data_IF_933538030994
#
_entry.id   IF_933538030994
#
_cell.length_a   1.000
_cell.length_b   1.000
_cell.length_c   1.000
_cell.angle_alpha   90.00
_cell.angle_beta   90.00
_cell.angle_gamma   90.00
#
_symmetry.space_group_name_H-M   'P 1'
#
loop_
_entity.id
_entity.type
_entity.pdbx_description
1 polymer ?
#
# COMPACT_ATOMS: atom_id res chain seq x y z
N UNK A 1 17.96 15.52 -13.47
CA UNK A 1 18.43 14.90 -14.85
C UNK A 1 17.54 15.61 -15.73
N UNK A 2 16.11 16.52 -15.71
CA UNK A 2 15.33 17.10 -16.24
C UNK A 2 15.63 18.83 -16.19
N UNK A 3 16.13 19.30 -15.17
CA UNK A 3 16.43 20.54 -14.73
C UNK A 3 15.38 21.18 -14.23
N UNK A 4 14.66 20.21 -13.49
CA UNK A 4 13.39 20.76 -12.50
C UNK A 4 14.21 20.75 -10.65
N UNK A 5 14.31 21.86 -9.94
CA UNK A 5 14.56 21.91 -9.06
C UNK A 5 13.49 21.38 -7.55
N UNK A 6 13.52 19.93 -7.12
CA UNK A 6 12.64 19.95 -6.34
C UNK A 6 13.30 19.41 -4.62
N UNK A 7 12.50 19.25 -3.49
CA UNK A 7 13.06 19.20 -2.26
C UNK A 7 11.98 17.93 -1.90
N UNK A 8 12.34 16.94 -1.37
CA UNK A 8 11.31 15.72 -0.57
C UNK A 8 10.96 16.10 0.66
N UNK A 9 10.05 16.80 1.57
CA UNK A 9 9.75 16.79 2.73
C UNK A 9 9.28 15.71 3.08
N UNK A 10 9.71 15.17 4.51
CA UNK A 10 9.40 13.69 5.23
C UNK A 10 8.84 13.92 6.84
N UNK A 11 8.14 14.07 7.61
CA UNK A 11 7.63 14.00 9.03
C UNK A 11 8.31 12.94 10.13
N UNK A 12 8.97 12.27 9.50
CA UNK A 12 9.88 11.07 9.95
C UNK A 12 11.17 11.46 10.11
N UNK A 13 12.20 10.60 11.09
CA UNK A 13 13.46 11.35 11.81
C UNK A 13 14.17 10.78 10.21
N UNK A 14 14.26 9.89 10.05
CA UNK A 14 15.05 9.25 8.59
C UNK A 14 14.37 8.87 7.26
N UNK A 15 15.10 8.46 6.63
CA UNK A 15 14.70 8.34 4.79
C UNK A 15 14.74 6.44 4.87
N UNK A 16 13.59 5.97 4.69
CA UNK A 16 12.99 4.52 4.97
C UNK A 16 12.57 4.35 6.06
N UNK A 17 12.45 5.26 7.51
CA UNK A 17 11.51 4.95 8.45
C UNK A 17 10.10 4.32 8.05
N UNK A 18 9.38 4.94 7.17
CA UNK A 18 8.10 4.23 6.83
C UNK A 18 8.06 2.71 7.03
N UNK A 19 9.35 2.13 6.26
CA UNK A 19 9.57 0.39 7.07
C UNK A 19 9.70 0.21 7.92
N UNK A 20 10.80 1.45 8.48
CA UNK A 20 11.33 0.31 9.86
C UNK A 20 10.50 0.37 10.82
N UNK A 21 9.44 1.36 10.70
CA UNK A 21 8.85 1.39 11.86
C UNK A 21 7.43 0.67 11.92
N UNK A 22 7.43 -0.29 10.56
CA UNK A 22 6.44 -1.19 10.59
C UNK A 22 6.61 -2.77 11.40
N UNK A 23 5.41 -3.90 11.18
CA UNK A 23 5.56 -4.97 11.66
C UNK A 23 6.90 -5.56 11.76
N UNK A 24 7.77 -6.14 13.12
CA UNK A 24 9.03 -7.08 12.70
C UNK A 24 9.05 -7.69 11.66
N UNK A 25 8.26 -8.79 11.02
CA UNK A 25 8.74 -9.78 9.76
C UNK A 25 8.21 -9.06 8.48
N UNK A 26 7.53 -7.96 8.34
CA UNK A 26 7.28 -7.38 6.94
C UNK A 26 8.87 -7.71 6.40
N UNK A 27 8.59 -8.49 5.30
CA UNK A 27 8.64 -8.08 3.96
C UNK A 27 8.38 -7.71 2.51
N UNK A 28 8.88 -7.20 1.53
CA UNK A 28 8.23 -6.69 0.44
C UNK A 28 7.70 -8.39 -0.32
N UNK A 29 6.38 -8.50 -0.95
CA UNK A 29 5.68 -9.14 -1.22
C UNK A 29 5.87 -9.32 -3.07
N UNK A 30 6.64 -8.55 -3.38
CA UNK A 30 6.90 -7.94 -5.23
C UNK A 30 8.59 -9.02 -5.06
N UNK A 31 8.35 -9.17 -5.95
CA UNK A 31 9.92 -10.37 -6.28
C UNK A 31 11.20 -9.11 -6.70
N UNK A 32 12.32 -9.52 -5.99
CA UNK A 32 13.55 -7.63 -6.16
C UNK A 32 13.47 -7.78 -7.34
N UNK A 33 13.60 -8.83 -8.62
CA UNK A 33 13.48 -7.88 -10.09
C UNK A 33 12.46 -7.24 -10.74
N UNK A 34 11.13 -7.36 -9.88
CA UNK A 34 9.87 -6.16 -10.32
C UNK A 34 10.08 -5.59 -9.62
N UNK A 35 11.06 -4.56 -8.15
CA UNK A 35 10.55 -3.87 -7.14
C UNK A 35 12.17 -3.08 -7.49
N UNK A 36 13.13 -3.33 -8.52
CA UNK A 36 14.05 -2.04 -8.72
C UNK A 36 14.01 -0.65 -8.66
N UNK A 37 14.79 -0.33 -8.07
CA UNK A 37 14.65 1.42 -8.15
C UNK A 37 14.92 2.12 -9.52
N UNK A 38 14.45 3.43 -10.05
CA UNK A 38 14.76 3.94 -10.99
C UNK A 38 16.32 4.64 -10.74
N UNK A 39 17.12 4.52 -11.61
CA UNK A 39 18.65 4.58 -11.57
C UNK A 39 19.24 3.47 -11.05
N UNK A 40 18.80 3.34 -9.76
CA UNK A 40 19.71 2.11 -9.02
C UNK A 40 18.93 0.97 -8.98
N UNK A 41 19.28 -0.32 -9.42
CA UNK A 41 18.82 -1.58 -9.24
C UNK A 41 19.34 -1.93 -7.83
N UNK A 42 18.30 -3.10 -7.01
CA UNK A 42 18.90 -3.80 -6.15
C UNK A 42 19.99 -4.58 -6.42
N UNK A 43 20.98 -5.11 -5.65
CA UNK A 43 22.17 -5.55 -5.55
C UNK A 43 21.73 -6.93 -5.78
N UNK A 44 22.38 -7.73 -6.63
CA UNK A 44 21.95 -9.19 -7.27
C UNK A 44 22.04 -10.58 -6.47
N UNK A 45 22.68 -10.06 -5.36
CA UNK A 45 22.72 -11.07 -4.27
C UNK A 45 21.45 -10.85 -3.02
N UNK A 46 20.46 -9.72 -3.31
CA UNK A 46 19.44 -9.62 -2.43
C UNK A 46 18.68 -11.18 -2.69
N UNK A 47 17.72 -11.21 -1.33
CA UNK A 47 16.38 -12.34 -1.52
C UNK A 47 15.60 -11.81 -2.18
N UNK A 48 15.14 -12.91 -2.90
CA UNK A 48 13.74 -12.54 -3.54
C UNK A 48 12.95 -11.56 -3.31
N UNK A 49 12.17 -11.72 -2.01
CA UNK A 49 11.65 -10.80 -1.40
C UNK A 49 12.27 -10.20 -0.04
N UNK A 50 12.70 -8.83 -0.37
CA UNK A 50 13.33 -8.07 0.85
C UNK A 50 12.79 -7.42 2.00
N UNK A 51 13.27 -7.75 3.05
CA UNK A 51 12.99 -7.76 4.29
C UNK A 51 13.26 -6.03 4.66
N UNK A 52 12.05 -5.39 5.28
CA UNK A 52 11.64 -4.19 5.24
C UNK A 52 12.67 -3.10 6.06
N UNK A 53 13.67 -3.35 6.88
CA UNK A 53 14.63 -2.88 7.45
C UNK A 53 15.96 -2.94 6.43
N UNK A 54 16.41 -3.46 5.47
CA UNK A 54 17.12 -4.14 4.27
C UNK A 54 16.40 -2.48 3.56
N UNK A 55 15.43 -3.15 2.78
CA UNK A 55 15.07 -1.88 1.70
C UNK A 55 14.98 -0.83 2.45
N UNK A 56 14.05 -0.25 3.39
CA UNK A 56 14.71 1.15 4.47
C UNK A 56 16.14 1.94 4.60
N UNK A 57 17.18 0.94 4.94
CA UNK A 57 18.68 1.02 4.50
C UNK A 57 18.58 1.28 2.81
N UNK A 58 18.49 1.12 1.94
CA UNK A 58 18.74 0.70 0.49
C UNK A 58 17.70 2.34 0.01
N UNK A 59 16.66 2.39 0.74
CA UNK A 59 16.16 4.08 0.59
C UNK A 59 17.36 5.04 0.87
N UNK A 60 17.81 4.94 2.30
CA UNK A 60 18.85 5.52 2.72
C UNK A 60 19.78 6.12 1.50
N UNK A 61 20.54 4.67 1.02
CA UNK A 61 21.65 5.28 0.34
C UNK A 61 21.57 5.46 -0.96
N UNK A 62 20.10 5.14 -1.23
CA UNK A 62 19.62 5.92 -2.87
C UNK A 62 19.45 7.16 -2.90
N UNK A 63 19.01 7.99 -1.87
CA UNK A 63 18.68 8.97 -1.28
C UNK A 63 20.38 9.91 -1.15
N UNK A 64 21.05 9.42 -0.71
CA UNK A 64 22.58 9.93 -0.48
C UNK A 64 23.51 9.63 -1.96
N UNK A 65 23.39 8.62 -2.16
CA UNK A 65 23.73 8.15 -3.97
C UNK A 65 23.62 9.00 -4.94
N UNK A 66 22.14 9.39 -4.95
CA UNK A 66 21.59 10.53 -5.93
C UNK A 66 21.72 11.99 -5.51
N UNK A 67 22.10 12.23 -4.39
CA UNK A 67 22.31 13.63 -4.23
C UNK A 67 20.72 13.96 -4.43
N UNK A 68 19.80 12.94 -3.20
CA UNK A 68 18.23 13.90 -3.00
C UNK A 68 18.39 14.94 -1.98
N UNK A 69 17.32 15.58 -2.70
CA UNK A 69 17.63 17.25 -1.79
C UNK A 69 16.57 16.69 -0.76
N UNK A 70 16.56 15.47 0.54
CA UNK A 70 15.23 15.42 0.99
C UNK A 70 15.39 15.77 2.77
N UNK A 71 14.48 16.58 3.36
CA UNK A 71 14.67 17.37 4.53
C UNK A 71 13.49 16.09 5.11
N UNK A 72 13.94 15.34 6.20
CA UNK A 72 13.27 14.65 7.30
C UNK A 72 12.72 15.65 8.68
N UNK A 73 12.62 14.84 8.84
CA UNK A 73 11.71 16.00 10.56
C UNK A 73 10.81 17.14 10.13
N UNK A 74 10.02 16.96 9.20
CA UNK A 74 9.73 18.28 8.31
C UNK A 74 8.18 17.96 8.30
N UNK A 75 7.19 18.70 8.77
CA UNK A 75 6.05 18.76 8.59
C UNK A 75 5.29 19.84 7.70
N UNK A 76 4.56 20.25 7.06
CA UNK A 76 3.82 21.18 6.25
C UNK A 76 3.06 21.13 7.38
N UNK A 77 2.86 22.90 7.65
CA UNK A 77 1.79 23.25 8.58
C UNK A 77 0.68 24.20 7.90
N UNK A 78 1.04 25.01 6.79
CA UNK A 78 0.22 25.79 5.95
C UNK A 78 0.31 25.74 4.52
N UNK A 79 -0.68 25.63 3.56
CA UNK A 79 -0.52 25.57 2.39
C UNK A 79 -1.78 26.47 1.99
N UNK A 80 -0.93 27.41 0.68
CA UNK A 80 -2.14 28.45 0.07
C UNK A 80 -1.80 28.60 -1.93
N UNK A 81 -3.24 28.32 -2.40
CA UNK A 81 -2.35 28.13 -3.50
C UNK A 81 -3.04 29.61 -4.24
N UNK A 82 -2.11 30.17 -4.85
CA UNK A 82 -2.56 31.90 -5.71
C UNK A 82 -2.83 31.42 -7.34
N UNK A 83 -4.05 31.84 -7.77
CA UNK A 83 -4.06 31.63 -9.41
C UNK A 83 -3.59 32.15 -9.79
N UNK A 84 -3.30 33.74 -9.67
CA UNK A 84 -2.62 34.24 -10.28
C UNK A 84 -1.01 33.84 -10.86
N UNK A 85 -0.75 34.07 -9.50
CA UNK A 85 0.78 33.49 -9.85
C UNK A 85 1.38 31.83 -10.06
N UNK A 86 0.16 30.86 -10.50
CA UNK A 86 -0.10 29.62 -10.52
C UNK A 86 1.09 29.38 -9.52
N UNK A 87 1.00 29.32 -7.99
CA UNK A 87 2.07 29.04 -7.47
C UNK A 87 1.43 28.39 -5.80
N UNK A 88 2.33 27.75 -4.93
CA UNK A 88 2.21 27.83 -3.95
C UNK A 88 2.40 28.37 -2.71
N UNK A 89 1.82 28.73 -1.60
CA UNK A 89 3.07 29.52 -0.86
C UNK A 89 2.92 28.05 -0.11
N UNK A 90 3.94 27.53 1.05
CA UNK A 90 4.08 26.16 1.38
C UNK A 90 5.07 26.94 3.04
N UNK A 91 3.95 26.60 3.67
CA UNK A 91 4.90 26.69 5.23
C UNK A 91 5.43 25.36 5.61
N UNK A 92 6.24 25.10 6.19
CA UNK A 92 6.81 24.02 6.87
C UNK A 92 7.72 24.19 8.04
N UNK A 93 7.60 23.13 9.31
CA UNK A 93 8.00 23.45 10.00
C UNK A 93 9.20 21.96 10.37
N UNK A 94 10.42 22.46 10.62
CA UNK A 94 11.39 21.47 10.37
C UNK A 94 12.12 21.05 11.94
N UNK A 95 12.13 19.96 12.76
CA UNK A 95 12.44 19.81 14.39
C UNK A 95 14.11 19.49 13.79
N UNK A 96 14.91 20.33 14.76
CA UNK A 96 16.54 19.94 14.43
C UNK A 96 16.64 18.62 15.68
N UNK A 97 17.92 18.45 15.81
CA UNK A 97 18.55 17.50 16.73
C UNK A 97 18.37 18.43 18.18
N UNK A 98 19.03 19.52 18.10
CA UNK A 98 18.57 20.28 19.15
C UNK A 98 17.61 20.44 19.90
N UNK A 99 16.60 19.77 19.12
CA UNK A 99 15.18 20.11 19.95
C UNK A 99 14.51 21.80 19.19
N UNK A 100 15.31 22.91 18.54
CA UNK A 100 14.66 23.59 18.02
C UNK A 100 13.99 23.56 16.61
N UNK A 101 12.98 24.20 16.36
CA UNK A 101 12.28 24.14 14.96
C UNK A 101 12.26 25.53 14.42
N UNK A 102 12.74 24.83 13.22
CA UNK A 102 13.39 26.01 12.14
C UNK A 102 12.27 26.33 11.37
N UNK A 103 11.59 27.28 10.88
CA UNK A 103 10.42 27.42 9.83
C UNK A 103 10.76 27.95 8.42
N UNK A 104 10.43 27.69 7.76
CA UNK A 104 10.83 27.98 6.14
C UNK A 104 9.75 27.97 5.47
N UNK A 105 9.50 28.56 4.16
CA UNK A 105 8.65 29.07 3.65
C UNK A 105 9.05 28.92 2.08
N UNK A 106 8.22 28.20 1.41
CA UNK A 106 8.61 27.46 -0.13
C UNK A 106 7.43 27.98 -0.77
N UNK A 107 7.64 28.55 -2.37
CA UNK A 107 6.76 29.03 -3.13
C UNK A 107 7.12 27.58 -4.86
N UNK A 108 6.43 26.64 -4.63
CA UNK A 108 6.48 25.65 -5.34
C UNK A 108 5.32 25.76 -6.52
N UNK A 109 5.81 25.53 -7.76
CA UNK A 109 4.67 25.58 -8.98
C UNK A 109 3.54 24.52 -8.59
N UNK A 110 4.68 23.10 -8.47
CA UNK A 110 3.52 21.62 -8.30
C UNK A 110 4.25 21.42 -6.65
N UNK A 111 3.07 20.46 -6.56
CA UNK A 111 3.02 19.59 -5.03
C UNK A 111 2.73 18.19 -5.04
N UNK A 112 3.81 17.25 -5.16
CA UNK A 112 3.67 15.81 -5.67
C UNK A 112 3.46 15.25 -4.03
N UNK A 113 1.79 15.01 -4.26
CA UNK A 113 1.90 14.32 -2.70
C UNK A 113 2.36 13.04 -3.13
N UNK A 114 2.82 12.32 -1.98
CA UNK A 114 3.84 11.07 -2.60
C UNK A 114 3.42 10.67 -0.74
N UNK A 115 2.54 10.62 -0.16
CA UNK A 115 2.10 9.91 1.17
C UNK A 115 2.00 8.78 1.35
N UNK A 116 2.18 7.97 -0.05
CA UNK A 116 1.46 6.85 0.31
C UNK A 116 0.23 5.93 0.15
N UNK A 117 -0.37 4.67 -0.17
CA UNK A 117 -1.77 4.08 0.06
C UNK A 117 -1.83 4.06 1.46
N UNK A 118 -0.58 3.91 2.17
CA UNK A 118 -0.85 3.39 3.68
C UNK A 118 -0.91 4.95 4.48
N UNK A 119 -1.18 5.69 3.50
CA UNK A 119 -1.54 7.27 4.74
C UNK A 119 -2.23 7.27 5.68
N UNK A 120 -3.30 7.44 5.86
CA UNK A 120 -4.66 7.47 7.09
C UNK A 120 -5.16 6.32 6.68
N UNK A 121 -4.88 5.76 8.66
CA UNK A 121 -5.44 4.01 8.39
C UNK A 121 -6.84 4.21 8.42
N UNK A 122 -7.80 3.39 8.39
CA UNK A 122 -9.31 2.94 8.41
C UNK A 122 -9.39 2.31 9.23
N UNK A 123 -9.46 2.88 10.34
CA UNK A 123 -9.81 2.65 12.04
C UNK A 123 -11.89 2.74 11.66
N UNK A 124 -12.28 1.50 11.62
CA UNK A 124 -13.73 1.86 11.84
C UNK A 124 -14.54 1.92 13.55
N UNK A 125 -15.43 2.88 13.12
CA UNK A 125 -16.08 3.36 13.95
C UNK A 125 -17.32 2.26 14.49
N UNK A 126 -16.72 1.65 15.90
CA UNK A 126 -18.05 1.08 16.17
C UNK A 126 -18.47 1.00 17.49
N UNK A 127 -19.76 0.79 18.10
CA UNK A 127 -19.91 0.24 18.85
C UNK A 127 -18.91 -0.20 20.15
N UNK A 128 -19.09 0.40 21.01
CA UNK A 128 -18.57 -0.10 22.18
C UNK A 128 -16.90 -0.72 22.24
N UNK A 129 -16.13 0.02 21.31
CA UNK A 129 -14.72 0.03 21.01
C UNK A 129 -14.12 0.07 22.30
N UNK A 130 -14.84 1.06 22.92
CA UNK A 130 -13.87 1.72 24.23
C UNK A 130 -13.97 0.98 25.27
N UNK A 131 -15.16 0.05 25.52
CA UNK A 131 -15.14 -1.13 26.37
C UNK A 131 -14.65 -2.43 26.22
N UNK A 132 -13.36 -2.27 25.69
CA UNK A 132 -12.73 -3.60 25.18
C UNK A 132 -11.66 -3.41 26.22
N UNK A 133 -11.39 -4.61 27.41
CA UNK A 133 -10.65 -5.09 28.26
C UNK A 133 -9.76 -5.70 28.55
N UNK A 134 -9.21 -6.51 26.81
CA UNK A 134 -8.10 -6.93 26.83
C UNK A 134 -7.19 -6.38 26.80
N UNK A 135 -6.17 -7.27 26.72
CA UNK A 135 -4.21 -6.49 26.73
C UNK A 135 -4.37 -5.09 24.91
N UNK A 136 -4.96 -5.44 23.92
CA UNK A 136 -5.05 -4.78 22.94
C UNK A 136 -6.33 -4.71 21.82
N UNK A 137 -6.32 -3.50 21.65
CA UNK A 137 -7.23 -3.22 20.71
C UNK A 137 -6.25 -1.97 19.60
N UNK A 138 -5.74 -2.51 18.60
CA UNK A 138 -5.27 -1.54 17.45
C UNK A 138 -5.58 -1.60 16.21
N UNK A 139 -5.16 -0.36 15.25
CA UNK A 139 -5.36 -0.97 13.74
C UNK A 139 -3.61 -1.48 13.32
N UNK A 140 -3.51 -2.18 12.68
CA UNK A 140 -2.58 -3.17 11.74
C UNK A 140 -1.37 -2.36 11.84
N UNK A 141 -1.55 -0.66 11.53
CA UNK A 141 -0.38 -0.05 11.38
C UNK A 141 0.36 0.33 13.05
N UNK A 142 -0.15 -0.01 14.23
CA UNK A 142 -0.16 0.13 15.30
C UNK A 142 0.59 -1.21 15.75
N UNK A 143 0.40 -2.20 15.49
CA UNK A 143 0.72 -3.57 15.35
C UNK A 143 2.47 -3.60 16.00
N UNK A 144 3.11 -4.12 17.05
CA UNK A 144 4.79 -3.79 17.14
C UNK A 144 4.96 -5.32 16.54
N UNK A 145 4.03 -6.59 16.97
CA UNK A 145 4.30 -7.69 17.35
C UNK A 145 3.52 -8.73 18.27
N UNK A 146 3.32 -9.84 17.80
CA UNK A 146 2.98 -10.58 18.97
C UNK A 146 3.81 -11.25 20.10
N UNK A 147 3.22 -10.91 21.32
CA UNK A 147 3.97 -11.31 22.56
C UNK A 147 4.24 -12.62 22.33
N UNK A 148 5.61 -13.14 22.91
CA UNK A 148 6.02 -14.72 23.24
C UNK A 148 5.32 -15.23 24.23
N UNK A 149 5.64 -16.16 24.09
CA UNK A 149 5.18 -17.34 24.96
C UNK A 149 3.62 -17.39 26.01
N UNK A 150 2.97 -17.08 24.81
CA UNK A 150 1.43 -16.50 25.35
C UNK A 150 0.27 -17.61 24.59
N UNK A 151 0.45 -18.72 24.89
CA UNK A 151 -0.32 -19.79 25.01
C UNK A 151 -1.58 -19.90 25.72
N UNK A 152 -2.33 -20.46 24.88
CA UNK A 152 -3.77 -19.98 25.02
C UNK A 152 -4.52 -18.95 25.57
N UNK A 153 -3.78 -17.34 25.22
CA UNK A 153 -4.59 -16.29 24.52
C UNK A 153 -5.17 -16.63 23.36
N UNK A 154 -6.07 -15.36 23.15
CA UNK A 154 -6.85 -15.67 21.87
C UNK A 154 -6.74 -14.49 21.53
N UNK A 155 -6.61 -14.30 19.92
CA UNK A 155 -6.49 -12.85 19.21
C UNK A 155 -7.99 -13.26 17.99
N UNK A 156 -7.91 -11.70 17.86
CA UNK A 156 -8.87 -11.77 16.41
C UNK A 156 -8.25 -10.64 15.48
N UNK A 157 -8.03 -11.07 14.41
CA UNK A 157 -7.62 -10.01 13.58
C UNK A 157 -9.03 -9.91 12.80
N UNK A 158 -9.13 -8.40 12.49
CA UNK A 158 -9.90 -8.08 11.76
C UNK A 158 -9.97 -7.60 10.07
N UNK A 159 -10.35 -8.64 8.98
CA UNK A 159 -9.59 -8.05 7.42
C UNK A 159 -8.37 -9.02 7.34
N UNK A 160 -8.39 -10.10 6.14
CA UNK A 160 -8.15 -10.79 5.60
C UNK A 160 -7.42 -10.32 4.15
N UNK A 161 -6.58 -9.40 3.99
CA UNK A 161 -5.41 -9.37 2.60
C UNK A 161 -4.31 -9.25 4.05
N UNK A 162 -2.98 -9.00 2.96
CA UNK A 162 -1.61 -8.86 3.75
C UNK A 162 -1.57 -8.61 5.04
N UNK A 163 -1.81 -8.04 5.31
CA UNK A 163 -1.25 -7.54 6.84
C UNK A 163 -1.90 -8.12 7.80
N UNK A 164 -3.25 -8.80 7.39
CA UNK A 164 -4.56 -9.36 8.08
C UNK A 164 -3.80 -11.40 8.30
N UNK A 165 -3.21 -11.25 7.51
CA UNK A 165 -2.23 -13.14 7.19
C UNK A 165 -0.90 -12.82 7.93
N UNK A 166 -0.25 -11.83 7.69
CA UNK A 166 1.30 -11.56 8.50
C UNK A 166 0.85 -11.37 9.83
N UNK A 167 -0.19 -10.73 10.55
CA UNK A 167 -0.60 -10.74 11.93
C UNK A 167 -1.08 -11.94 12.84
N UNK A 168 -1.93 -12.70 12.02
CA UNK A 168 -2.48 -14.13 12.05
C UNK A 168 -1.29 -15.20 12.22
N UNK A 169 -0.21 -14.99 11.18
CA UNK A 169 0.65 -15.96 11.39
C UNK A 169 1.42 -15.79 12.86
N UNK A 170 1.86 -14.26 13.06
CA UNK A 170 2.66 -14.29 14.04
C UNK A 170 1.79 -14.16 15.20
N UNK A 171 0.73 -14.15 15.35
CA UNK A 171 0.05 -14.38 16.78
C UNK A 171 -0.13 -16.09 16.82
N UNK A 172 0.18 -16.94 15.79
CA UNK A 172 -0.23 -18.34 15.89
C UNK A 172 1.55 -18.64 16.32
N UNK A 173 2.86 -18.16 15.33
CA UNK A 173 3.71 -18.63 16.14
C UNK A 173 4.08 -18.49 17.46
N UNK A 174 3.46 -17.41 17.86
CA UNK A 174 3.78 -16.88 19.72
C UNK A 174 2.74 -17.53 20.58
N UNK A 175 2.18 -18.77 20.08
CA UNK A 175 1.19 -19.39 20.42
C UNK A 175 -0.60 -18.82 20.76
N UNK A 176 -0.90 -18.28 20.46
CA UNK A 176 -2.04 -17.70 20.64
C UNK A 176 -2.99 -18.93 19.67
N UNK A 177 -4.36 -18.72 20.09
CA UNK A 177 -5.60 -19.12 19.51
C UNK A 177 -6.10 -17.98 18.42
N UNK A 178 -6.04 -18.39 17.20
CA UNK A 178 -6.23 -17.26 16.33
C UNK A 178 -7.43 -17.59 15.25
N UNK A 179 -7.95 -15.86 15.06
CA UNK A 179 -9.33 -15.99 14.48
C UNK A 179 -8.96 -14.76 13.57
N UNK A 180 -8.86 -15.15 11.79
CA UNK A 180 -9.52 -13.90 11.03
C UNK A 180 -11.13 -13.78 10.67
N UNK A 181 -11.76 -12.41 11.25
CA UNK A 181 -12.42 -11.80 10.63
C UNK A 181 -12.61 -11.35 8.90
N UNK A 182 -13.16 -12.31 8.30
CA UNK A 182 -13.34 -12.05 6.67
C UNK A 182 -14.51 -11.59 6.31
N UNK A 183 -14.83 -10.29 5.96
CA UNK A 183 -15.78 -10.06 5.81
C UNK A 183 -16.61 -10.04 4.27
N UNK A 184 -15.55 -9.85 3.59
CA UNK A 184 -15.80 -9.78 1.88
C UNK A 184 -14.75 -10.81 1.19
N UNK A 185 -14.52 -11.23 0.65
CA UNK A 185 -13.76 -12.09 -0.60
C UNK A 185 -12.87 -11.77 -0.83
N UNK A 186 -11.46 -12.22 -0.63
CA UNK A 186 -10.24 -12.02 -1.24
C UNK A 186 -9.72 -12.41 -2.09
N UNK A 187 -9.00 -12.19 -2.87
CA UNK A 187 -8.32 -12.37 -4.28
C UNK A 187 -6.93 -13.09 -3.19
N UNK A 188 -6.65 -14.07 -3.84
CA UNK A 188 -5.17 -15.12 -3.31
C UNK A 188 -4.81 -15.98 -4.29
N UNK A 189 -3.51 -15.23 -4.11
CA UNK A 189 -2.59 -15.62 -5.03
C UNK A 189 -1.26 -16.24 -4.06
N UNK A 190 -0.71 -17.46 -4.88
CA UNK A 190 0.69 -17.26 -3.91
C UNK A 190 2.01 -17.02 -4.80
N UNK A 191 3.14 -16.14 -3.66
CA UNK A 191 4.21 -15.87 -4.49
C UNK A 191 4.68 -16.61 -5.19
N UNK A 192 4.66 -18.06 -5.71
CA UNK A 192 5.48 -18.52 -6.65
C UNK A 192 4.44 -18.62 -7.55
N UNK A 193 3.24 -18.51 -7.97
CA UNK A 193 1.86 -18.43 -8.96
C UNK A 193 2.61 -17.28 -9.64
N UNK A 194 2.92 -15.80 -8.53
CA UNK A 194 3.17 -14.64 -9.54
C UNK A 194 5.04 -15.10 -9.87
N UNK A 195 5.86 -15.30 -9.47
CA UNK A 195 7.25 -15.36 -9.88
C UNK A 195 7.07 -16.43 -11.26
N UNK A 196 6.31 -17.84 -11.27
CA UNK A 196 6.28 -19.15 -12.11
C UNK A 196 5.78 -18.34 -13.45
N UNK A 197 4.46 -17.82 -13.28
CA UNK A 197 3.43 -17.35 -13.99
C UNK A 197 3.29 -15.99 -14.62
N UNK A 198 2.71 -14.84 -13.36
CA UNK A 198 2.73 -13.44 -14.14
C UNK A 198 3.57 -12.71 -14.02
N UNK A 199 5.00 -13.27 -13.82
CA UNK A 199 6.25 -12.77 -13.79
C UNK A 199 7.70 -13.25 -14.68
N UNK A 200 7.00 -14.47 -15.39
CA UNK A 200 8.13 -15.36 -15.33
C UNK A 200 8.81 -14.77 -16.85
N UNK A 201 10.23 -14.64 -17.37
CA UNK A 201 10.43 -13.81 -18.19
C UNK A 201 10.16 -12.33 -18.86
N UNK A 202 9.42 -11.47 -17.74
CA UNK A 202 9.45 -10.84 -18.08
C UNK A 202 10.16 -9.66 -16.57
N UNK A 203 9.90 -10.25 -15.40
CA UNK A 203 10.73 -9.77 -14.28
C UNK A 203 11.35 -11.03 -13.36
N UNK A 204 11.83 -11.50 -14.19
CA UNK A 204 12.93 -12.87 -13.14
C UNK A 204 14.68 -12.57 -13.62
N UNK A 205 14.87 -13.26 -13.17
CA UNK A 205 16.52 -13.40 -12.98
C UNK A 205 17.23 -13.33 -14.59
N UNK A 206 16.66 -14.15 -15.15
CA UNK A 206 16.71 -14.45 -16.66
C UNK A 206 15.86 -13.30 -17.63
N UNK A 207 14.93 -12.13 -16.97
CA UNK A 207 14.30 -11.33 -17.97
C UNK A 207 15.21 -10.38 -18.59
N UNK A 208 14.11 -9.80 -19.52
CA UNK A 208 14.71 -8.25 -20.22
C UNK A 208 15.15 -7.26 -19.15
N UNK A 209 16.23 -6.19 -19.75
CA UNK A 209 16.47 -5.05 -18.68
C UNK A 209 14.94 -4.30 -18.44
N UNK A 210 14.99 -4.13 -17.26
CA UNK A 210 14.20 -3.64 -16.38
C UNK A 210 13.09 -2.51 -16.99
N UNK A 211 13.98 -1.64 -17.92
CA UNK A 211 13.17 -0.87 -18.29
C UNK A 211 12.34 -1.13 -19.56
N UNK A 212 13.40 -2.15 -20.39
CA UNK A 212 11.99 -2.67 -21.30
C UNK A 212 11.02 -4.07 -21.23
N UNK A 213 11.22 -4.35 -19.72
CA UNK A 213 10.07 -5.33 -19.31
C UNK A 213 8.82 -4.21 -18.51
N UNK A 214 9.24 -3.09 -18.08
CA UNK A 214 7.96 -2.17 -17.86
C UNK A 214 7.39 -1.57 -19.41
N UNK A 215 8.28 -0.94 -20.04
CA UNK A 215 7.55 -0.95 -21.31
C UNK A 215 6.64 -1.74 -21.87
N UNK A 216 7.22 -3.46 -21.88
CA UNK A 216 6.29 -4.50 -21.92
C UNK A 216 4.76 -4.41 -21.30
N UNK A 217 5.14 -3.82 -20.04
CA UNK A 217 3.68 -4.50 -19.23
C UNK A 217 2.87 -3.03 -18.87
N UNK A 218 3.11 -1.62 -18.73
CA UNK A 218 3.02 -0.33 -18.86
C UNK A 218 2.89 0.44 -19.34
N UNK A 219 3.52 -0.06 -21.07
CA UNK A 219 3.09 0.42 -22.19
C UNK A 219 1.59 0.05 -23.08
N UNK A 220 1.55 -0.72 -22.23
CA UNK A 220 0.10 -1.90 -22.68
C UNK A 220 -1.13 -0.75 -22.48
N UNK A 221 -2.24 -0.61 -23.08
CA UNK A 221 -3.71 -0.05 -22.80
C UNK A 221 -3.64 -0.74 -22.01
N UNK A 222 -4.34 -0.25 -21.25
CA UNK A 222 -5.09 -0.97 -19.66
C UNK A 222 -6.25 -1.61 -20.04
N UNK A 223 -6.85 -1.49 -20.75
CA UNK A 223 -7.74 -2.33 -21.31
C UNK A 223 -7.16 -3.81 -22.15
N UNK A 224 -6.27 -3.89 -23.03
CA UNK A 224 -5.48 -4.54 -23.75
C UNK A 224 -4.67 -5.59 -21.96
N UNK A 225 -3.97 -5.23 -21.25
CA UNK A 225 -3.55 -6.11 -20.24
C UNK A 225 -4.75 -6.24 -19.50
N UNK A 226 -5.46 -5.56 -19.42
CA UNK A 226 -6.94 -6.37 -18.92
C UNK A 226 -7.27 -7.68 -19.07
N UNK A 227 -7.41 -7.71 -20.65
CA UNK A 227 -7.94 -8.89 -21.40
C UNK A 227 -6.61 -10.43 -20.93
N UNK A 228 -5.19 -9.44 -20.90
CA UNK A 228 -4.08 -10.63 -20.49
C UNK A 228 -4.25 -11.12 -19.31
N UNK A 229 -4.84 -10.33 -18.40
CA UNK A 229 -4.55 -10.74 -16.83
C UNK A 229 -5.52 -11.60 -16.60
N UNK A 230 -7.03 -11.33 -17.39
CA UNK A 230 -8.07 -13.05 -17.23
C UNK A 230 -7.09 -14.13 -17.20
N UNK A 231 -6.38 -14.24 -18.58
CA UNK A 231 -5.72 -15.62 -18.69
C UNK A 231 -4.55 -16.11 -17.93
N UNK A 232 -4.17 -14.48 -17.54
CA UNK A 232 -2.87 -14.78 -16.05
C UNK A 232 -3.31 -15.63 -15.19
N UNK A 233 -4.69 -14.99 -14.49
CA UNK A 233 -5.40 -15.30 -13.13
C UNK A 233 -5.78 -16.52 -13.41
N UNK A 234 -6.26 -16.75 -14.61
CA UNK A 234 -6.75 -17.99 -14.62
C UNK A 234 -5.90 -19.63 -14.22
N UNK A 235 -4.39 -19.48 -15.35
CA UNK A 235 -3.65 -20.10 -15.06
C UNK A 235 -2.81 -20.14 -13.82
N UNK A 236 -2.73 -18.52 -12.85
CA UNK A 236 -2.60 -18.68 -11.19
C UNK A 236 -3.42 -19.80 -10.62
N UNK A 237 -4.52 -19.81 -10.73
CA UNK A 237 -5.72 -20.50 -10.38
C UNK A 237 -5.62 -21.73 -10.64
N UNK A 238 -5.20 -22.05 -11.53
CA UNK A 238 -4.96 -23.56 -11.73
C UNK A 238 -3.90 -24.17 -11.06
N UNK A 239 -2.70 -23.20 -11.07
CA UNK A 239 -1.97 -23.82 -10.10
C UNK A 239 -1.46 -23.49 -8.57
N UNK A 240 -2.40 -22.54 -8.33
CA UNK A 240 -3.03 -22.63 -6.76
C UNK A 240 -4.02 -23.04 -6.62
N UNK A 241 -4.81 -24.40 -6.90
CA UNK A 241 -5.82 -24.92 -6.53
C UNK A 241 -5.70 -25.57 -5.60
N UNK A 242 -4.88 -26.65 -5.52
CA UNK A 242 -4.81 -27.21 -4.22
C UNK A 242 -5.06 -26.11 -2.61
N UNK A 243 -4.54 -24.96 -2.55
CA UNK A 243 -4.45 -24.15 -1.63
C UNK A 243 -5.88 -23.26 -1.86
N UNK A 244 -6.49 -22.84 -3.24
CA UNK A 244 -7.87 -22.35 -3.31
C UNK A 244 -9.02 -23.07 -2.82
N UNK A 245 -8.26 -24.63 -3.11
CA UNK A 245 -9.72 -25.18 -2.21
C UNK A 245 -9.37 -25.41 -0.93
N UNK A 246 -8.41 -25.64 -0.52
CA UNK A 246 -8.66 -25.86 1.09
C UNK A 246 -8.60 -24.47 1.73
N UNK A 247 -9.00 -23.64 1.18
CA UNK A 247 -9.35 -21.78 2.14
C UNK A 247 -10.80 -21.69 1.48
N UNK A 248 -11.13 -22.68 0.81
CA UNK A 248 -12.93 -22.56 0.36
C UNK A 248 -13.46 -23.45 1.58
N UNK A 249 -12.75 -25.25 2.07
CA UNK A 249 -12.87 -26.12 2.87
C UNK A 249 -13.16 -25.46 4.24
N UNK A 250 -11.98 -24.34 4.15
CA UNK A 250 -11.74 -23.63 5.76
C UNK A 250 -12.80 -22.75 5.84
N UNK A 251 -13.34 -22.71 4.98
CA UNK A 251 -15.01 -21.17 4.89
C UNK A 251 -14.26 -19.79 5.28
N UNK A 252 -13.03 -19.54 4.34
CA UNK A 252 -11.98 -18.51 3.39
C UNK A 252 -12.52 -17.92 2.52
N UNK A 253 -13.35 -17.29 2.04
CA UNK A 253 -13.77 -16.82 0.74
C UNK A 253 -12.86 -16.29 -0.04
N UNK A 254 -12.56 -16.85 -1.16
CA UNK A 254 -11.64 -16.07 -2.59
C UNK A 254 -12.56 -15.44 -3.35
N UNK A 255 -12.05 -14.45 -3.80
CA UNK A 255 -12.36 -14.17 -5.10
C UNK A 255 -11.36 -14.04 -6.32
N UNK A 256 -11.70 -13.78 -7.97
CA UNK A 256 -11.05 -13.84 -9.06
C UNK A 256 -10.43 -12.31 -9.88
N UNK A 257 -10.44 -10.99 -8.43
CA UNK A 257 -10.78 -10.08 -8.88
C UNK A 257 -11.38 -9.09 -9.79
N UNK A 258 -11.37 -8.16 -10.10
CA UNK A 258 -12.65 -7.60 -10.87
C UNK A 258 -12.82 -8.01 -12.35
N UNK A 259 -13.73 -8.59 -12.72
CA UNK A 259 -13.78 -9.29 -14.13
C UNK A 259 -13.06 -10.35 -14.37
N UNK A 260 -12.49 -11.19 -13.28
CA UNK A 260 -11.75 -12.46 -13.45
C UNK A 260 -10.36 -11.62 -13.38
N UNK A 261 -9.87 -10.45 -13.64
CA UNK A 261 -8.31 -9.74 -14.12
C UNK A 261 -6.98 -9.68 -12.97
N UNK A 262 -7.88 -10.96 -11.77
CA UNK A 262 -6.59 -11.40 -10.27
C UNK A 262 -5.73 -9.63 -10.00
N UNK A 263 -4.98 -9.93 -9.29
CA UNK A 263 -4.77 -9.12 -8.29
C UNK A 263 -3.89 -7.79 -9.09
N UNK A 264 -3.43 -7.75 -10.22
CA UNK A 264 -3.14 -6.30 -10.76
C UNK A 264 -4.27 -5.56 -10.49
N UNK A 265 -5.82 -5.79 -11.34
CA UNK A 265 -6.45 -5.25 -11.42
C UNK A 265 -7.50 -4.84 -10.26
N UNK A 266 -7.33 -6.24 -9.26
CA UNK A 266 -7.98 -5.81 -7.84
C UNK A 266 -7.16 -4.41 -7.20
N UNK A 267 -5.51 -4.72 -7.37
CA UNK A 267 -4.38 -3.51 -6.51
C UNK A 267 -4.70 -2.11 -7.53
N UNK A 268 -5.28 -2.10 -8.97
CA UNK A 268 -5.32 -0.79 -9.63
C UNK A 268 -6.66 0.04 -9.73
N UNK A 269 -7.61 -1.00 -8.80
CA UNK A 269 -8.78 -0.24 -8.82
C UNK A 269 -9.27 0.24 -7.05
N UNK A 270 -8.42 -0.29 -6.27
CA UNK A 270 -8.74 0.18 -4.92
C UNK A 270 -7.39 0.05 -4.21
N UNK A 271 -5.85 -0.12 -4.46
CA UNK A 271 -4.68 -0.35 -3.71
C UNK A 271 -4.77 -1.52 -2.66
N UNK A 272 -5.61 -2.87 -2.88
CA UNK A 272 -5.82 -3.30 -2.11
C UNK A 272 -6.57 -4.64 -2.02
N UNK A 273 -7.11 -5.61 -1.10
CA UNK A 273 -8.25 -6.41 -1.61
C UNK A 273 -7.85 -7.79 -1.82
N UNK A 274 -6.54 -8.13 -1.60
CA UNK A 274 -5.65 -9.28 -1.97
C UNK A 274 -4.44 -9.66 -0.94
N UNK A 275 -4.92 -11.06 -0.95
CA UNK A 275 -3.14 -11.81 -0.43
C UNK A 275 -2.58 -12.07 -1.10
N UNK A 276 -1.17 -11.96 -1.17
CA UNK A 276 0.03 -12.64 -2.05
C UNK A 276 -0.01 -13.90 -0.82
N UNK A 277 -0.28 -15.04 -0.85
CA UNK A 277 0.21 -16.12 -0.19
C UNK A 277 1.48 -16.67 -0.05
N UNK A 278 2.42 -16.96 1.20
CA UNK A 278 3.47 -16.76 1.95
C UNK A 278 3.74 -17.51 2.51
N UNK A 279 2.71 -18.22 3.38
CA UNK A 279 1.99 -19.98 3.86
C UNK A 279 0.74 -20.27 4.92
N UNK A 280 0.69 -18.60 5.02
CA UNK A 280 -0.77 -18.72 5.84
C UNK A 280 -1.96 -18.94 5.68
N UNK A 281 -2.12 -19.28 4.15
CA UNK A 281 -3.02 -20.16 3.66
C UNK A 281 -2.84 -21.46 4.09
N UNK A 282 -1.88 -22.48 4.09
CA UNK A 282 -2.05 -23.61 4.86
C UNK A 282 -2.52 -23.57 6.08
N UNK A 283 -1.99 -23.02 6.90
CA UNK A 283 -2.32 -22.72 8.29
C UNK A 283 -3.61 -22.63 8.40
N UNK A 284 -4.57 -22.05 7.64
CA UNK A 284 -6.11 -21.50 7.56
C UNK A 284 -6.48 -22.82 7.11
N UNK A 285 -6.40 -23.62 5.97
CA UNK A 285 -6.65 -24.81 5.21
C UNK A 285 -6.62 -26.34 6.57
N UNK A 286 -5.78 -26.02 6.97
CA UNK A 286 -5.68 -26.63 8.35
C UNK A 286 -6.11 -26.74 9.65
N UNK A 287 -6.50 -25.54 9.55
CA UNK A 287 -7.88 -25.29 10.80
C UNK A 287 -6.98 -24.27 12.28
N UNK A 288 -5.50 -24.68 11.96
CA UNK A 288 -4.78 -23.62 12.85
C UNK A 288 -4.99 -22.01 12.99
N UNK A 289 -5.08 -21.25 11.89
CA UNK A 289 -5.81 -20.12 11.59
C UNK A 289 -7.20 -20.42 11.33
N UNK A 290 -8.29 -20.09 12.75
CA UNK A 290 -9.97 -20.09 12.03
C UNK A 290 -10.25 -19.03 11.72
N UNK A 291 -11.33 -19.09 10.64
CA UNK A 291 -12.28 -18.09 9.94
C UNK A 291 -13.45 -17.83 10.29
N UNK A 292 -14.03 -16.14 10.61
CA UNK A 292 -15.26 -16.12 11.08
C UNK A 292 -15.37 -15.28 9.71
N UNK A 293 -16.55 -15.90 8.66
CA UNK A 293 -17.07 -14.85 7.44
C UNK A 293 -18.13 -14.65 7.31
N UNK A 294 -18.61 -13.48 6.24
CA UNK A 294 -19.64 -13.13 6.08
C UNK A 294 -20.71 -12.73 7.53
N UNK A 295 -19.92 -11.88 7.93
CA UNK A 295 -20.96 -11.74 9.16
C UNK A 295 -20.44 -10.07 9.48
N UNK A 296 -21.19 -9.10 9.78
CA UNK A 296 -20.87 -7.58 10.51
C UNK A 296 -20.86 -8.03 11.60
N UNK A 297 -19.90 -7.38 11.97
CA UNK A 297 -19.42 -6.76 13.50
C UNK A 297 -20.36 -5.89 14.01
N UNK A 298 -21.03 -6.28 14.95
CA UNK A 298 -22.13 -5.23 15.44
C UNK A 298 -21.71 -4.67 17.05
N UNK A 299 -20.70 -5.46 17.72
CA UNK A 299 -20.49 -4.66 18.75
C UNK A 299 -18.83 -4.59 19.36
N UNK A 300 -18.37 -3.83 19.79
CA UNK A 300 -16.83 -4.69 20.54
C UNK A 300 -17.66 -4.83 22.29
N UNK A 301 -17.51 -6.03 22.68
CA UNK A 301 -17.57 -6.68 23.91
C UNK A 301 -16.73 -6.18 24.71
N UNK A 302 -16.22 -6.12 26.50
CA UNK A 302 -15.69 -6.06 26.80
C UNK A 302 -14.00 -7.25 27.02
N UNK A 303 -14.52 -8.28 26.48
CA UNK A 303 -14.10 -9.87 26.26
C UNK A 303 -13.85 -10.24 24.64
N UNK A 304 -14.12 -9.09 23.92
CA UNK A 304 -14.23 -9.92 22.33
C UNK A 304 -15.24 -9.39 21.19
N UNK A 305 -16.26 -9.65 20.41
CA UNK A 305 -16.98 -9.10 19.39
C UNK A 305 -17.84 -10.31 19.38
N UNK A 306 -19.10 -9.08 18.89
CA UNK A 306 -20.58 -9.88 18.32
C UNK A 306 -20.80 -9.57 17.29
N UNK A 307 -21.27 -10.61 16.78
CA UNK A 307 -22.02 -10.33 15.26
C UNK A 307 -23.09 -10.22 14.94
N UNK A 308 -23.95 -9.72 14.11
CA UNK A 308 -24.90 -9.30 13.63
C UNK A 308 -25.78 -10.53 13.47
N UNK A 309 -24.83 -11.99 13.44
CA UNK A 309 -25.47 -13.30 14.02
C UNK A 309 -25.97 -13.54 15.17
N UNK A 310 -25.66 -12.51 16.29
CA UNK A 310 -25.93 -12.98 17.38
C UNK A 310 -24.85 -13.21 18.39
N UNK A 311 -24.00 -14.44 17.22
CA UNK A 311 -22.76 -15.06 17.69
C UNK A 311 -21.66 -14.36 18.33
N UNK A 312 -20.84 -14.88 19.48
CA UNK A 312 -19.23 -13.84 19.70
C UNK A 312 -18.08 -14.66 20.05
N UNK A 313 -17.08 -13.61 19.65
CA UNK A 313 -15.80 -14.46 20.00
C UNK A 313 -14.89 -13.56 21.03
N UNK A 314 -14.71 -14.69 21.90
CA UNK A 314 -13.28 -13.86 23.05
C UNK A 314 -12.21 -13.45 22.17
N UNK A 315 -11.99 -12.51 22.50
CA UNK A 315 -10.01 -11.98 22.67
C UNK A 315 -9.52 -11.79 23.52
N UNK A 316 -8.72 -11.62 23.81
CA UNK A 316 -7.34 -11.12 24.62
C UNK A 316 -6.78 -10.14 23.64
N UNK A 317 -6.69 -9.92 22.23
CA UNK A 317 -6.22 -9.22 21.57
C UNK A 317 -6.86 -8.37 20.21
N UNK A 318 -7.31 -7.77 19.88
CA UNK A 318 -7.69 -7.55 18.68
C UNK A 318 -7.17 -6.29 17.76
N UNK A 319 -7.07 -6.82 16.23
CA UNK A 319 -6.45 -5.93 15.48
C UNK A 319 -7.12 -5.76 14.27
N UNK A 320 -7.28 -4.36 14.02
CA UNK A 320 -7.99 -4.14 12.92
C UNK A 320 -7.05 -3.64 11.78
N UNK A 321 -7.14 -5.10 10.51
CA UNK A 321 -6.37 -5.10 9.74
C UNK A 321 -7.28 -4.52 8.36
N UNK A 322 -8.10 -3.41 8.67
CA UNK A 322 -8.71 -2.59 7.75
C UNK A 322 -8.21 -1.98 6.81
N UNK A 323 -7.12 -1.94 6.37
CA UNK A 323 -6.72 -1.02 5.57
C UNK A 323 -6.68 0.67 5.94
N UNK A 324 -6.25 1.15 4.48
CA UNK A 324 -6.43 2.02 4.91
C UNK A 324 -7.10 3.53 3.96
N UNK A 325 -7.78 4.58 4.20
CA UNK A 325 -8.36 5.81 3.50
C UNK A 325 -7.65 5.91 2.52
N UNK A 326 -8.19 6.68 1.34
CA UNK A 326 -8.15 6.76 0.25
C UNK A 326 -7.02 8.37 0.34
N UNK A 327 -6.24 8.38 -0.94
CA UNK A 327 -4.99 9.28 -0.39
C UNK A 327 -5.83 10.80 -0.28
N UNK A 328 -6.57 11.32 -1.09
CA UNK A 328 -7.40 12.11 -1.37
C UNK A 328 -7.79 12.33 0.24
N UNK A 329 -8.31 11.30 1.23
CA UNK A 329 -8.42 12.21 2.59
C UNK A 329 -7.34 12.65 3.19
N UNK A 330 -6.01 12.40 3.22
CA UNK A 330 -4.43 12.89 3.29
C UNK A 330 -4.60 14.43 2.83
N UNK A 331 -4.79 13.93 1.60
CA UNK A 331 -4.96 15.59 1.37
C UNK A 331 -5.74 16.20 1.69
N UNK A 332 -7.02 16.42 2.28
CA UNK A 332 -8.06 16.84 2.90
C UNK A 332 -7.37 17.36 4.20
N UNK A 333 -6.47 16.31 4.95
CA UNK A 333 -5.99 17.17 6.59
C UNK A 333 -4.91 18.05 6.31
N UNK A 334 -4.15 17.67 4.66
CA UNK A 334 -2.67 18.46 4.76
C UNK A 334 -2.79 19.86 3.89
N UNK A 335 -3.86 20.16 3.16
CA UNK A 335 -4.19 21.18 2.35
C UNK A 335 -5.58 21.54 2.05
N UNK A 336 -6.28 20.94 3.32
CA UNK A 336 -7.53 21.81 3.05
C UNK A 336 -8.97 21.33 2.29
N UNK A 337 -10.12 21.25 2.75
CA UNK A 337 -11.22 20.72 1.69
C UNK A 337 -11.61 21.47 0.52
N UNK A 338 -10.77 22.36 0.10
CA UNK A 338 -10.37 23.21 -0.99
C UNK A 338 -10.08 22.08 -2.07
N UNK A 339 -8.98 22.27 -1.74
CA UNK A 339 -8.02 21.31 -2.79
C UNK A 339 -8.35 20.23 -2.45
N UNK A 340 -8.55 19.21 -1.37
CA UNK A 340 -9.06 18.37 -1.57
C UNK A 340 -10.70 17.25 -2.59
N UNK A 341 -11.50 18.59 -2.57
CA UNK A 341 -12.81 18.97 -3.27
C UNK A 341 -12.31 19.06 -5.20
N UNK A 342 -11.08 20.15 -5.22
CA UNK A 342 -11.32 20.00 -6.84
C UNK A 342 -10.75 18.55 -7.01
N UNK A 343 -9.99 18.00 -6.59
CA UNK A 343 -9.09 16.60 -7.23
C UNK A 343 -9.73 15.30 -6.64
N UNK A 344 -9.73 14.50 -7.43
CA UNK A 344 -10.38 13.22 -7.49
C UNK A 344 -9.68 12.30 -6.45
N UNK A 345 -10.76 10.70 -6.48
CA UNK A 345 -9.75 10.02 -5.50
C UNK A 345 -8.60 9.01 -6.43
N UNK A 346 -8.10 9.01 -5.67
CA UNK A 346 -6.71 8.15 -6.51
C UNK A 346 -7.50 6.66 -6.23
N UNK A 347 -6.68 6.09 -6.87
CA UNK A 347 -7.49 4.80 -7.28
C UNK A 347 -8.44 4.42 -8.57
N UNK A 348 -8.68 3.46 -9.48
CA UNK A 348 -9.77 2.90 -10.25
C UNK A 348 -9.04 3.78 -11.78
N UNK A 349 -10.28 3.37 -12.19
CA UNK A 349 -10.12 3.83 -14.08
C UNK A 349 -11.15 4.33 -14.64
N UNK A 350 -10.93 5.49 -15.38
CA UNK A 350 -11.32 6.48 -15.59
C UNK A 350 -12.40 5.95 -17.00
N UNK A 351 -13.29 6.79 -17.38
CA UNK A 351 -13.97 6.48 -19.02
C UNK A 351 -13.69 5.73 -20.14
N UNK A 352 -11.90 6.01 -20.32
CA UNK A 352 -11.24 5.16 -21.01
C UNK A 352 -10.26 3.73 -20.76
N UNK A 353 -10.98 3.35 -19.37
CA UNK A 353 -10.61 2.36 -18.70
C UNK A 353 -9.03 2.80 -18.19
N UNK A 354 -8.65 3.44 -18.01
CA UNK A 354 -6.93 3.94 -17.98
C UNK A 354 -7.49 4.53 -16.39
N UNK A 355 -5.94 4.10 -15.77
CA UNK A 355 -6.01 4.95 -14.52
C UNK A 355 -6.34 6.23 -14.21
N UNK A 356 -7.05 6.56 -12.98
CA UNK A 356 -7.36 8.04 -12.92
C UNK A 356 -6.56 8.95 -12.88
N UNK A 357 -6.38 9.37 -11.53
CA UNK A 357 -5.65 10.80 -11.30
C UNK A 357 -3.96 10.40 -10.75
N UNK A 358 -3.80 9.08 -10.69
CA UNK A 358 -2.40 8.61 -10.46
C UNK A 358 -1.24 8.75 -11.37
N UNK A 359 -0.21 9.60 -11.17
CA UNK A 359 0.73 10.02 -12.04
C UNK A 359 -0.19 10.73 -13.44
N UNK A 360 -1.31 11.32 -13.10
CA UNK A 360 -2.32 12.52 -14.51
C UNK A 360 -2.30 13.47 -13.77
N UNK A 361 -3.32 13.92 -14.49
CA UNK A 361 -4.10 15.61 -13.82
C UNK A 361 -4.94 15.23 -12.92
N UNK A 362 -4.56 15.43 -11.73
CA UNK A 362 -5.07 15.81 -10.50
C UNK A 362 -6.79 16.37 -10.53
N UNK A 363 -6.96 17.27 -11.31
CA UNK A 363 -8.24 18.45 -10.92
C UNK A 363 -7.80 19.49 -10.62
N UNK A 364 -6.39 19.60 -10.38
CA UNK A 364 -6.04 20.80 -9.48
C UNK A 364 -4.41 21.02 -10.42
N UNK A 365 -4.20 22.93 -11.02
CA UNK A 365 -3.17 22.40 -11.77
C UNK A 365 -1.61 22.34 -11.60
N UNK A 366 -1.41 22.92 -9.77
CA UNK A 366 -0.27 23.02 -8.95
C UNK A 366 -0.17 21.30 -8.49
N UNK A 367 -1.12 20.58 -8.32
CA UNK A 367 -0.94 19.45 -7.43
C UNK A 367 -1.22 18.09 -7.97
N UNK A 368 -0.14 17.01 -8.12
CA UNK A 368 -0.47 15.53 -8.16
C UNK A 368 0.07 14.44 -7.36
N UNK A 369 -1.00 13.31 -7.52
CA UNK A 369 -0.35 12.48 -6.95
C UNK A 369 0.88 11.16 -7.27
N UNK A 370 1.38 10.80 -6.87
CA UNK A 370 2.18 9.60 -6.80
C UNK A 370 2.75 8.69 -5.59
N UNK A 371 2.33 7.16 -5.93
CA UNK A 371 2.22 6.17 -4.93
C UNK A 371 2.21 5.11 -5.88
N UNK A 372 2.07 3.39 -4.88
CA UNK A 372 1.84 2.75 -5.29
C UNK A 372 2.95 1.61 -5.24
N UNK A 373 2.64 0.19 -5.75
CA UNK A 373 4.32 -0.47 -5.61
C UNK A 373 5.56 0.27 -5.88
N UNK A 374 6.64 -0.35 -5.78
CA UNK A 374 8.18 0.04 -6.64
C UNK A 374 8.24 0.33 -8.00
N UNK A 375 7.58 -0.82 -8.38
CA UNK A 375 7.60 -1.23 -10.01
C UNK A 375 7.02 -0.27 -10.62
N UNK A 376 5.41 0.28 -10.59
CA UNK A 376 4.58 0.91 -11.13
C UNK A 376 5.39 2.84 -10.25
N UNK A 377 5.82 2.78 -9.72
CA UNK A 377 6.58 3.98 -9.08
C UNK A 377 7.19 4.43 -9.97
N UNK A 378 8.56 3.59 -10.14
CA UNK A 378 9.52 3.58 -11.16
C UNK A 378 8.57 4.13 -12.91
N UNK A 379 8.37 3.52 -13.35
CA UNK A 379 7.81 3.52 -14.86
C UNK A 379 6.86 4.65 -14.38
N UNK A 380 6.09 5.24 -13.66
CA UNK A 380 5.01 5.98 -14.11
C UNK A 380 5.47 7.79 -13.31
N UNK A 381 6.80 7.31 -12.53
CA UNK A 381 7.20 9.06 -12.20
C UNK A 381 7.79 9.42 -12.91
N UNK A 382 8.51 8.67 -13.93
CA UNK A 382 9.40 9.32 -15.26
C UNK A 382 8.11 9.81 -16.14
N UNK A 383 6.69 9.47 -16.28
CA UNK A 383 5.80 10.34 -16.96
C UNK A 383 5.08 10.83 -16.76
N UNK A 384 4.74 11.35 -15.16
CA UNK A 384 4.69 12.16 -14.48
C UNK A 384 5.64 13.68 -14.28
N UNK A 385 7.28 13.48 -14.25
CA UNK A 385 8.23 14.00 -14.56
C UNK A 385 8.29 14.79 -15.58
N UNK A 386 7.64 14.21 -16.77
CA UNK A 386 7.91 14.84 -18.02
C UNK A 386 6.39 15.13 -18.47
N UNK A 387 5.07 15.25 -17.80
CA UNK A 387 4.40 16.04 -17.87
C UNK A 387 4.61 17.09 -17.41
N UNK A 388 5.09 17.17 -16.01
CA UNK A 388 5.84 18.93 -15.24
C UNK A 388 6.46 19.29 -16.15
N UNK A 389 7.73 18.69 -16.85
CA UNK A 389 8.63 19.66 -17.65
C UNK A 389 7.96 20.08 -18.93
N UNK A 390 7.17 19.23 -19.45
CA UNK A 390 6.25 20.08 -20.46
C UNK A 390 5.67 21.28 -19.86
N UNK A 391 5.33 21.37 -18.86
CA UNK A 391 4.33 22.27 -18.60
C UNK A 391 5.29 23.75 -18.27
N UNK A 392 6.83 23.39 -17.39
CA UNK A 392 7.47 24.28 -17.09
C UNK A 392 8.01 24.91 -18.23
N UNK A 393 8.21 24.21 -19.48
CA UNK A 393 8.85 24.91 -20.84
C UNK A 393 7.93 25.14 -21.50
N UNK A 394 6.39 25.67 -21.45
CA UNK A 394 5.12 25.97 -21.86
C UNK A 394 4.83 25.18 -23.28
N UNK A 395 5.40 24.04 -23.46
CA UNK A 395 4.89 22.98 -24.43
C UNK A 395 3.25 23.06 -24.55
N UNK A 396 3.03 22.81 -23.74
CA UNK A 396 1.25 22.79 -23.21
C UNK A 396 0.84 23.40 -21.95
N UNK A 397 -0.41 23.50 -21.89
CA UNK A 397 -1.10 23.98 -20.83
C UNK A 397 -1.73 22.68 -19.90
N UNK A 398 -2.21 22.89 -18.80
CA UNK A 398 -2.59 22.14 -18.22
C UNK A 398 -3.93 21.47 -18.10
N UNK A 399 -4.36 22.75 -19.24
CA UNK A 399 -5.59 21.92 -19.76
C UNK A 399 -5.70 21.03 -21.06
N UNK A 400 -4.34 20.73 -22.05
CA UNK A 400 -4.30 20.44 -22.65
C UNK A 400 -3.56 19.38 -22.49
N UNK A 401 -3.33 18.63 -21.36
CA UNK A 401 -3.29 17.13 -20.72
C UNK A 401 -4.25 16.51 -20.90
#
# INVERSE_FOLDING_TARGET
MLGIEAIAVDQNDRVGDNWRKRYHQLVLHDPVWYDHMPYLKFPPQWPIFTPKDKLAQFFEAYATLLELNVWTRTSIVDTKWDDTTKSWTVAVERKKEDGSVEKRTFHPRHIIQATGHSGKKNMPTMKGIENFKGDRLCHSSEFPGAQENSKGKKAIVVGSCNSGHDIAQDYLEKGYDVTIVQRSSTHVVSSKAITDIALKGIYSEDGPEVDDADLLIHGLPTPVLKAIQVTVCEKQAEHDKEILDGLDKAGFKVDRGPDGAGLFFKYFQRGGGYYIDVGASKLIAEGKIKVKHGQEIDTVLPHGLRFADGSELEADEIIFATGYQNMRTQTRVMFGDEIADQVGDVWGFNNEGEMRIMWQKSGHPGFWFHGGNLAICRYYSKLLALQIKGLEEGLYEYNDL
#
